data_IF_391965388699
#
_entry.id   IF_391965388699
#
_cell.length_a   1.000
_cell.length_b   1.000
_cell.length_c   1.000
_cell.angle_alpha   90.00
_cell.angle_beta   90.00
_cell.angle_gamma   90.00
#
_symmetry.space_group_name_H-M   'P 1'
#
loop_
_entity.id
_entity.type
_entity.pdbx_description
1 polymer ?
#
# COMPACT_ATOMS: atom_id res chain seq x y z
N UNK A 1 18.42 20.53 -7.87
CA UNK A 1 17.00 20.27 -8.36
C UNK A 1 17.07 18.68 -9.15
N UNK A 2 15.85 18.44 -8.57
CA UNK A 2 15.10 17.05 -9.17
C UNK A 2 14.01 17.17 -10.46
N UNK A 3 13.68 15.74 -11.28
CA UNK A 3 12.52 15.77 -12.29
C UNK A 3 12.71 14.49 -11.81
N UNK A 4 11.43 14.45 -12.68
CA UNK A 4 10.49 12.93 -12.80
C UNK A 4 11.56 12.07 -14.07
N UNK A 5 11.87 10.88 -13.51
CA UNK A 5 12.78 10.26 -14.07
C UNK A 5 11.60 8.99 -15.05
N UNK A 6 11.42 9.38 -16.72
CA UNK A 6 10.22 8.62 -17.05
C UNK A 6 10.83 6.83 -17.24
N UNK A 7 12.44 6.79 -18.01
CA UNK A 7 12.97 5.78 -18.38
C UNK A 7 13.27 4.80 -16.85
N UNK A 8 13.66 5.46 -15.78
CA UNK A 8 13.76 4.86 -14.26
C UNK A 8 12.73 3.13 -13.97
N UNK A 9 11.52 3.41 -14.29
CA UNK A 9 10.17 2.38 -13.66
C UNK A 9 10.23 1.60 -14.57
N UNK A 10 10.49 1.95 -16.19
CA UNK A 10 10.31 0.86 -16.98
C UNK A 10 11.59 0.02 -17.03
N UNK A 11 13.04 0.46 -16.40
CA UNK A 11 13.79 -0.36 -16.59
C UNK A 11 13.78 -1.30 -15.42
N UNK A 12 13.11 -0.71 -14.43
CA UNK A 12 12.98 -1.54 -12.90
C UNK A 12 12.33 -2.37 -13.01
N UNK A 13 10.70 -2.43 -13.63
CA UNK A 13 9.80 -3.58 -14.15
C UNK A 13 10.50 -4.91 -14.74
N UNK A 14 11.54 -4.41 -15.76
CA UNK A 14 11.98 -5.06 -16.70
C UNK A 14 12.94 -5.93 -16.35
N UNK A 15 13.84 -5.23 -15.32
CA UNK A 15 14.94 -5.86 -14.23
C UNK A 15 14.14 -7.09 -13.59
N UNK A 16 13.01 -6.66 -12.69
CA UNK A 16 12.79 -7.60 -11.91
C UNK A 16 11.96 -8.38 -12.26
N UNK A 17 10.73 -8.25 -13.39
CA UNK A 17 9.65 -8.71 -13.69
C UNK A 17 9.88 -8.99 -15.25
N UNK A 18 10.60 -9.16 -16.11
CA UNK A 18 10.76 -9.50 -17.46
C UNK A 18 9.62 -9.24 -18.59
N UNK A 19 9.15 -9.98 -18.71
CA UNK A 19 7.66 -10.09 -19.55
C UNK A 19 6.31 -10.13 -18.85
N UNK A 20 6.57 -10.57 -17.64
CA UNK A 20 5.55 -10.61 -16.74
C UNK A 20 4.53 -8.78 -16.42
N UNK A 21 4.24 -8.54 -17.31
CA UNK A 21 3.72 -7.06 -16.94
C UNK A 21 2.13 -7.17 -16.01
N UNK A 22 2.02 -8.29 -15.84
CA UNK A 22 0.88 -7.87 -14.59
C UNK A 22 1.44 -7.89 -13.00
N UNK A 23 2.88 -7.78 -13.06
CA UNK A 23 3.41 -7.71 -11.71
C UNK A 23 4.23 -6.33 -11.86
N UNK A 24 4.46 -5.28 -13.12
CA UNK A 24 4.36 -4.17 -13.05
C UNK A 24 4.26 -3.39 -12.00
N UNK A 25 5.13 -2.56 -11.57
CA UNK A 25 4.56 -1.39 -10.58
C UNK A 25 4.40 -0.27 -11.80
N UNK A 26 3.57 0.20 -10.91
CA UNK A 26 2.61 1.54 -11.78
C UNK A 26 3.65 2.68 -11.38
N UNK A 27 3.58 3.58 -11.92
CA UNK A 27 3.57 4.72 -12.09
C UNK A 27 2.17 5.61 -11.25
N UNK A 28 3.03 6.24 -9.66
CA UNK A 28 2.05 6.68 -9.11
C UNK A 28 1.27 8.44 -9.93
N UNK A 29 0.12 8.45 -10.33
CA UNK A 29 -0.59 9.32 -11.15
C UNK A 29 -0.20 10.52 -10.46
N UNK A 30 0.46 12.09 -11.06
CA UNK A 30 0.31 13.26 -10.85
C UNK A 30 -1.02 13.61 -9.64
N UNK A 31 -2.17 12.85 -10.10
CA UNK A 31 -3.40 13.71 -9.19
C UNK A 31 -3.53 13.32 -7.83
N UNK A 32 -2.23 11.90 -8.15
CA UNK A 32 -2.37 11.79 -6.62
C UNK A 32 -1.11 12.32 -5.61
N UNK A 33 -0.24 12.93 -5.98
CA UNK A 33 0.67 13.52 -4.88
C UNK A 33 0.70 14.62 -5.79
N UNK A 34 1.32 15.53 -4.40
CA UNK A 34 2.11 16.95 -4.82
C UNK A 34 3.74 16.95 -4.12
N UNK A 35 4.44 17.76 -4.77
CA UNK A 35 5.76 17.83 -4.76
C UNK A 35 5.63 19.41 -4.79
N UNK A 36 5.82 20.07 -3.69
CA UNK A 36 5.84 21.99 -4.31
C UNK A 36 6.82 22.16 -4.59
N UNK A 37 7.90 22.32 -4.22
CA UNK A 37 9.50 22.45 -4.77
C UNK A 37 10.58 21.34 -5.62
N UNK A 38 10.63 20.97 -6.30
CA UNK A 38 11.58 20.39 -7.04
C UNK A 38 12.97 20.38 -7.07
N UNK A 39 13.54 21.60 -5.95
CA UNK A 39 14.55 22.32 -5.80
C UNK A 39 14.42 22.24 -4.45
N UNK A 40 15.55 21.24 -3.52
CA UNK A 40 15.97 21.36 -2.44
C UNK A 40 17.23 22.25 -1.71
N UNK A 41 17.31 22.89 -0.86
CA UNK A 41 18.94 23.53 -0.65
C UNK A 41 19.24 23.02 0.58
N UNK A 42 20.62 22.45 0.43
CA UNK A 42 21.78 22.69 1.60
C UNK A 42 22.65 23.21 1.92
N UNK A 43 22.26 23.85 3.63
CA UNK A 43 22.82 25.04 3.97
C UNK A 43 24.46 24.61 4.16
N UNK A 44 25.43 24.88 4.16
CA UNK A 44 26.57 24.80 4.59
C UNK A 44 27.24 25.04 6.02
N UNK A 45 27.52 24.39 6.43
CA UNK A 45 27.62 24.24 8.02
C UNK A 45 26.16 23.88 8.79
N UNK A 46 25.18 23.31 8.26
CA UNK A 46 24.24 23.42 9.00
C UNK A 46 24.30 21.84 9.71
N UNK A 47 23.76 21.25 11.04
CA UNK A 47 24.08 20.50 11.74
C UNK A 47 23.23 18.68 10.70
N UNK A 48 22.57 19.15 10.06
CA UNK A 48 22.56 17.78 8.79
C UNK A 48 23.01 17.95 7.34
N UNK A 49 23.60 16.63 7.29
CA UNK A 49 24.35 16.12 6.22
C UNK A 49 23.03 16.50 4.46
N UNK A 50 21.88 16.50 4.86
CA UNK A 50 20.83 16.29 3.94
C UNK A 50 19.88 17.39 3.91
N UNK A 51 19.28 17.18 2.91
CA UNK A 51 17.99 17.84 2.52
C UNK A 51 16.87 17.06 2.75
N UNK A 52 15.65 17.63 2.86
CA UNK A 52 14.28 16.90 2.74
C UNK A 52 13.12 17.26 1.79
N UNK A 53 13.07 16.48 0.85
CA UNK A 53 12.24 16.62 -0.28
C UNK A 53 10.72 16.34 0.25
N UNK A 54 10.00 17.18 0.36
CA UNK A 54 8.24 17.06 1.04
C UNK A 54 8.09 16.63 0.03
N UNK A 55 7.22 15.65 -0.03
CA UNK A 55 6.06 14.35 -0.87
C UNK A 55 4.53 14.17 -0.35
N UNK A 56 3.77 15.22 -0.22
CA UNK A 56 2.28 14.69 -0.10
C UNK A 56 1.60 14.04 -0.65
N UNK A 57 0.98 12.68 -0.32
CA UNK A 57 0.65 11.47 -0.87
C UNK A 57 -1.02 12.01 -0.24
N UNK A 58 -1.90 11.81 -1.65
CA UNK A 58 -3.24 11.15 -1.62
C UNK A 58 -4.06 9.37 -2.10
N UNK A 59 -3.85 8.96 -0.44
CA UNK A 59 -3.88 6.96 -1.14
C UNK A 59 -5.09 6.92 -1.64
N UNK A 60 -5.97 7.76 -1.33
CA UNK A 60 -7.39 7.61 -1.62
C UNK A 60 -7.74 7.06 -3.02
N UNK A 61 -8.71 5.79 -2.86
CA UNK A 61 -8.43 4.84 -4.20
C UNK A 61 -7.52 3.88 -4.81
N UNK A 62 -6.16 4.16 -4.32
CA UNK A 62 -5.14 3.21 -4.23
C UNK A 62 -4.79 1.71 -4.06
N UNK A 63 -4.98 0.78 -5.09
CA UNK A 63 -5.45 -0.19 -4.65
C UNK A 63 -4.19 -0.89 -3.80
N UNK A 64 -4.70 -1.70 -2.82
CA UNK A 64 -2.85 -2.06 -2.24
C UNK A 64 -2.91 -3.36 -2.65
N UNK A 65 -3.05 -3.76 -4.08
CA UNK A 65 -2.76 -4.86 -4.77
C UNK A 65 -1.51 -4.63 -5.95
N UNK A 66 -1.51 -3.18 -6.07
CA UNK A 66 -0.73 -2.58 -7.07
C UNK A 66 0.45 -1.90 -6.37
N UNK A 67 1.93 -1.94 -6.50
CA UNK A 67 2.77 -1.54 -6.30
C UNK A 67 3.24 0.07 -7.16
N UNK A 68 3.19 1.27 -6.13
CA UNK A 68 3.04 2.45 -6.79
C UNK A 68 4.56 2.76 -6.37
N UNK A 69 4.91 3.54 -7.22
CA UNK A 69 6.70 4.23 -7.34
C UNK A 69 6.22 5.98 -7.96
N UNK A 70 7.15 6.58 -7.40
CA UNK A 70 7.33 7.92 -7.85
C UNK A 70 8.95 8.03 -8.40
N UNK A 71 9.44 8.15 -9.31
CA UNK A 71 10.60 7.99 -9.77
C UNK A 71 11.09 9.25 -10.32
N UNK A 72 12.32 9.60 -9.44
CA UNK A 72 13.21 10.86 -9.67
C UNK A 72 14.55 10.85 -10.23
N UNK A 73 14.84 11.58 -10.46
CA UNK A 73 16.32 12.01 -11.06
C UNK A 73 16.94 13.38 -10.80
N UNK A 74 17.74 13.28 -10.01
CA UNK A 74 18.95 14.28 -9.74
C UNK A 74 19.72 15.15 -10.90
N UNK A 75 19.00 16.48 -11.38
CA UNK A 75 19.43 17.04 -12.92
C UNK A 75 20.39 17.50 -12.68
N UNK A 76 20.51 19.02 -11.71
CA UNK A 76 21.62 19.90 -11.23
C UNK A 76 21.91 20.44 -9.85
N UNK A 77 23.09 20.44 -9.96
CA UNK A 77 23.52 20.95 -8.37
C UNK A 77 23.96 21.90 -8.42
N UNK A 78 24.34 22.99 -7.48
CA UNK A 78 25.06 24.51 -7.63
C UNK A 78 26.36 24.18 -7.32
N UNK A 79 26.70 23.28 -6.77
CA UNK A 79 28.40 22.75 -6.29
C UNK A 79 28.48 21.71 -6.34
N UNK A 80 29.87 21.36 -6.30
CA UNK A 80 30.50 19.86 -7.10
C UNK A 80 29.40 19.42 -8.26
N UNK A 81 30.27 17.92 -8.40
CA UNK A 81 29.79 17.22 -9.55
C UNK A 81 28.64 15.63 -9.05
N UNK A 82 27.89 16.10 -9.82
CA UNK A 82 26.33 14.86 -9.43
C UNK A 82 27.16 13.33 -9.96
N UNK A 83 27.44 12.38 -8.85
CA UNK A 83 27.45 10.81 -9.42
C UNK A 83 26.37 10.47 -10.05
N UNK A 84 26.78 9.94 -11.31
CA UNK A 84 25.63 9.20 -12.51
C UNK A 84 25.42 8.08 -12.23
N UNK A 85 26.20 7.33 -11.55
CA UNK A 85 25.32 5.76 -10.66
C UNK A 85 25.00 6.33 -9.22
N UNK A 86 24.53 7.45 -8.80
CA UNK A 86 23.60 7.48 -7.79
C UNK A 86 22.21 8.54 -7.76
N UNK A 87 21.99 8.52 -8.68
CA UNK A 87 21.44 10.35 -9.08
C UNK A 87 20.10 10.12 -9.37
N UNK A 88 19.80 8.69 -9.21
CA UNK A 88 18.07 8.66 -9.41
C UNK A 88 18.09 7.42 -8.33
N UNK A 89 16.37 7.52 -8.12
CA UNK A 89 15.80 7.03 -7.15
C UNK A 89 14.10 6.91 -7.39
N UNK A 90 13.67 5.74 -6.84
CA UNK A 90 12.75 4.68 -6.79
C UNK A 90 12.02 5.26 -5.76
N UNK A 91 10.68 5.82 -5.26
CA UNK A 91 10.41 5.89 -4.40
C UNK A 91 8.84 5.15 -3.89
N UNK A 92 9.26 3.98 -3.27
CA UNK A 92 7.60 3.08 -3.10
C UNK A 92 7.00 3.61 -2.27
N UNK A 93 5.66 3.88 -2.41
CA UNK A 93 4.26 4.33 -2.00
C UNK A 93 3.86 3.06 -1.25
N UNK A 94 3.98 2.79 -0.03
CA UNK A 94 2.95 1.93 1.09
C UNK A 94 2.15 2.52 1.66
N UNK A 95 0.85 1.77 1.60
CA UNK A 95 -0.43 1.96 2.04
C UNK A 95 -0.44 1.75 3.54
N UNK A 96 -1.15 2.30 4.42
CA UNK A 96 -1.15 2.00 5.63
C UNK A 96 -2.37 3.04 6.33
N UNK A 97 -3.35 2.36 7.20
CA UNK A 97 -4.38 3.04 8.03
C UNK A 97 -4.06 2.66 9.64
N UNK A 98 -5.39 3.16 10.45
CA UNK A 98 -4.75 2.42 11.74
C UNK A 98 -5.15 0.83 12.04
N UNK A 99 -5.07 0.08 11.34
CA UNK A 99 -5.82 -1.21 11.51
C UNK A 99 -4.98 -2.16 10.54
N UNK A 100 -4.36 -1.27 9.47
CA UNK A 100 -3.51 -2.65 8.12
C UNK A 100 -2.07 -1.31 7.99
N UNK A 101 -0.85 -2.36 7.84
CA UNK A 101 0.09 -2.03 6.84
C UNK A 101 0.61 -2.81 5.88
N UNK A 102 0.39 -2.23 4.93
CA UNK A 102 1.17 -3.50 3.87
C UNK A 102 2.90 -3.37 4.51
N UNK A 103 3.77 -2.75 5.21
CA UNK A 103 4.45 -3.03 5.17
C UNK A 103 4.94 -3.85 6.52
N UNK A 104 4.04 -4.30 7.47
CA UNK A 104 3.90 -5.03 8.22
C UNK A 104 3.31 -6.16 8.07
N UNK A 105 2.53 -6.47 7.12
CA UNK A 105 2.28 -7.32 6.90
C UNK A 105 0.57 -7.82 8.03
N UNK A 106 0.28 -6.92 8.33
CA UNK A 106 -0.84 -7.01 9.34
C UNK A 106 -1.86 -8.32 9.10
N UNK A 107 -1.94 -9.15 10.71
CA UNK A 107 -2.36 -10.50 10.47
C UNK A 107 -3.36 -10.72 11.67
N UNK A 108 -4.66 -10.89 11.17
CA UNK A 108 -5.78 -10.70 12.19
C UNK A 108 -6.54 -12.43 12.45
N UNK A 109 -6.76 -13.03 13.24
CA UNK A 109 -7.55 -13.81 13.87
C UNK A 109 -8.85 -13.75 13.27
N UNK A 110 -9.52 -14.65 12.59
CA UNK A 110 -10.83 -14.56 12.20
C UNK A 110 -11.25 -16.26 12.58
N UNK A 111 -12.22 -15.95 13.75
CA UNK A 111 -12.73 -17.45 14.04
C UNK A 111 -14.24 -17.42 14.17
N UNK A 112 -14.81 -18.40 13.23
CA UNK A 112 -16.85 -18.42 13.27
C UNK A 112 -16.64 -19.67 12.94
N UNK A 113 -18.08 -19.75 11.93
CA UNK A 113 -18.50 -20.47 11.36
C UNK A 113 -18.94 -20.38 9.96
N UNK A 114 -19.25 -21.17 8.65
CA UNK A 114 -19.84 -20.88 7.42
C UNK A 114 -20.60 -21.55 7.20
N UNK A 115 -21.96 -21.52 6.65
CA UNK A 115 -22.91 -22.26 6.58
C UNK A 115 -22.84 -22.46 4.73
N UNK A 116 -22.62 -23.65 4.60
CA UNK A 116 -22.18 -24.12 2.63
C UNK A 116 -23.79 -24.74 2.12
N UNK A 117 -24.09 -24.49 1.07
CA UNK A 117 -25.72 -23.99 0.32
C UNK A 117 -25.99 -25.56 0.62
N UNK A 118 -25.32 -26.27 0.96
CA UNK A 118 -26.43 -28.16 0.97
C UNK A 118 -26.21 -27.93 2.97
N UNK A 119 -26.40 -26.85 3.49
CA UNK A 119 -26.64 -26.53 4.99
C UNK A 119 -25.60 -26.89 5.76
N UNK A 120 -24.46 -27.63 5.65
CA UNK A 120 -23.29 -27.87 6.19
C UNK A 120 -22.55 -26.88 6.36
N UNK A 121 -22.05 -26.80 8.19
CA UNK A 121 -21.55 -26.02 9.10
C UNK A 121 -20.41 -26.34 9.10
N UNK A 122 -19.56 -25.38 8.60
CA UNK A 122 -17.66 -25.85 8.42
C UNK A 122 -17.47 -24.52 9.55
N UNK A 123 -16.41 -24.78 10.50
CA UNK A 123 -15.17 -23.94 11.22
C UNK A 123 -14.44 -23.03 11.19
N UNK A 124 -14.65 -22.04 10.67
CA UNK A 124 -13.45 -20.98 10.59
C UNK A 124 -12.34 -21.04 11.60
N UNK A 125 -11.05 -21.32 11.22
CA UNK A 125 -9.99 -20.72 12.23
C UNK A 125 -8.98 -20.88 11.36
N UNK A 126 -8.75 -19.07 11.09
CA UNK A 126 -7.60 -18.85 10.21
C UNK A 126 -6.78 -17.71 10.27
N UNK A 127 -5.89 -17.17 10.26
CA UNK A 127 -4.98 -16.17 10.06
C UNK A 127 -4.84 -15.56 8.99
N UNK A 128 -5.61 -14.32 8.86
CA UNK A 128 -6.00 -13.41 7.88
C UNK A 128 -4.87 -12.15 7.52
N UNK A 129 -4.44 -12.02 6.68
CA UNK A 129 -3.62 -10.58 6.54
C UNK A 129 -5.02 -9.59 5.63
N UNK A 130 -4.50 -8.69 6.88
CA UNK A 130 -5.50 -7.17 6.02
C UNK A 130 -4.52 -6.47 5.26
N UNK A 131 -5.55 -5.88 4.54
CA UNK A 131 -4.72 -4.69 3.22
C UNK A 131 -5.15 -3.84 3.53
N UNK A 132 -5.43 -2.19 3.39
CA UNK A 132 -5.43 -1.00 3.67
C UNK A 132 -6.29 -0.66 2.73
N UNK A 133 -7.52 -0.34 2.70
CA UNK A 133 -8.00 0.49 1.67
C UNK A 133 -8.65 1.63 1.63
N UNK A 134 -9.39 1.98 2.90
CA UNK A 134 -9.20 3.55 3.10
C UNK A 134 -9.60 3.52 5.07
N UNK A 135 -9.65 4.49 4.90
CA UNK A 135 -8.90 4.62 7.01
C UNK A 135 -9.92 4.38 7.71
N UNK A 136 -11.29 3.32 7.54
CA UNK A 136 -11.72 2.37 8.59
C UNK A 136 -11.98 1.24 7.44
N UNK A 137 -11.84 1.37 6.17
CA UNK A 137 -11.79 0.22 5.69
C UNK A 137 -10.84 -1.01 5.07
N UNK A 138 -10.60 -2.40 5.34
CA UNK A 138 -9.58 -2.97 5.57
C UNK A 138 -10.22 -4.45 4.35
N UNK A 139 -9.36 -5.01 3.36
CA UNK A 139 -9.64 -5.93 2.43
C UNK A 139 -9.28 -7.12 3.15
N UNK A 140 -9.61 -8.62 3.61
CA UNK A 140 -9.28 -9.87 3.58
C UNK A 140 -10.44 -10.75 2.90
N UNK A 141 -9.45 -11.82 2.86
CA UNK A 141 -10.28 -12.94 2.05
C UNK A 141 -10.83 -13.81 3.10
N UNK A 142 -12.34 -14.09 2.69
CA UNK A 142 -13.38 -14.66 3.38
C UNK A 142 -12.92 -16.11 3.69
N UNK A 143 -13.87 -16.46 4.63
CA UNK A 143 -13.28 -18.51 4.86
C UNK A 143 -12.07 -18.82 5.49
N UNK A 144 -11.64 -19.97 4.93
CA UNK A 144 -10.72 -20.59 4.83
C UNK A 144 -9.18 -20.36 4.32
N UNK A 145 -9.68 -19.13 2.81
CA UNK A 145 -9.17 -19.14 1.69
C UNK A 145 -7.97 -17.68 2.28
N UNK A 146 -6.85 -18.20 1.73
CA UNK A 146 -5.60 -16.95 1.48
C UNK A 146 -5.29 -16.71 0.21
N UNK A 147 -4.79 -15.64 -0.07
CA UNK A 147 -3.85 -15.19 -1.08
C UNK A 147 -2.91 -15.09 -0.66
N UNK A 148 -1.82 -15.81 -0.79
CA UNK A 148 -0.43 -15.83 -1.20
C UNK A 148 0.45 -14.82 -1.26
N UNK A 149 -0.46 -14.39 -2.55
CA UNK A 149 0.51 -13.24 -3.34
C UNK A 149 -0.51 -12.06 -3.71
N UNK A 150 -0.18 -10.89 -3.57
CA UNK A 150 -0.63 -9.63 -4.02
C UNK A 150 -0.77 -9.44 -5.78
N UNK A 151 -0.38 -10.47 -6.60
CA UNK A 151 -1.05 -10.48 -8.09
C UNK A 151 -1.86 -11.58 -8.26
N UNK A 152 -2.40 -12.52 -7.46
CA UNK A 152 -3.56 -13.17 -7.84
C UNK A 152 -4.75 -12.56 -7.90
N UNK A 153 -5.13 -11.46 -8.71
CA UNK A 153 -6.39 -11.04 -9.14
C UNK A 153 -7.56 -11.66 -9.08
N UNK A 154 -7.69 -12.99 -9.42
CA UNK A 154 -8.43 -14.00 -9.58
C UNK A 154 -8.81 -14.84 -8.32
N UNK A 155 -8.35 -14.72 -7.20
CA UNK A 155 -8.65 -15.30 -5.85
C UNK A 155 -8.51 -14.06 -5.54
N UNK A 156 -8.67 -12.87 -5.54
CA UNK A 156 -8.50 -11.44 -5.19
C UNK A 156 -10.06 -11.44 -5.02
N UNK A 157 -10.60 -11.14 -6.05
CA UNK A 157 -11.87 -11.31 -6.79
C UNK A 157 -12.86 -12.08 -6.41
N UNK A 158 -13.01 -13.29 -6.31
CA UNK A 158 -13.70 -14.55 -6.17
C UNK A 158 -13.68 -14.36 -4.47
N UNK A 159 -12.43 -14.29 -3.82
CA UNK A 159 -12.43 -14.57 -2.43
C UNK A 159 -12.47 -13.37 -1.44
N UNK A 160 -12.29 -11.98 -1.47
CA UNK A 160 -12.22 -11.03 -0.92
C UNK A 160 -13.55 -10.26 -0.61
N UNK A 161 -13.14 -9.89 0.36
CA UNK A 161 -14.61 -8.83 1.23
C UNK A 161 -13.88 -7.80 2.00
N UNK A 162 -14.46 -6.43 1.73
CA UNK A 162 -14.34 -5.29 2.54
C UNK A 162 -14.79 -5.42 3.97
N UNK A 163 -13.86 -5.32 5.06
CA UNK A 163 -14.76 -5.02 6.50
C UNK A 163 -14.26 -3.58 6.59
N UNK A 164 -15.77 -2.60 6.91
CA UNK A 164 -15.75 -1.55 7.05
C UNK A 164 -15.73 -1.37 8.93
N UNK A 165 -14.80 -0.82 9.19
CA UNK A 165 -14.65 -0.42 11.30
C UNK A 165 -15.57 0.92 11.53
N UNK A 166 -16.52 0.78 12.16
CA UNK A 166 -17.33 1.78 12.79
C UNK A 166 -15.84 2.67 13.70
N UNK A 167 -16.64 3.90 13.70
CA UNK A 167 -15.96 4.58 14.54
C UNK A 167 -15.81 4.98 15.78
N UNK A 168 -17.24 4.52 16.17
CA UNK A 168 -17.07 3.88 17.49
C UNK A 168 -17.08 2.99 18.39
N UNK A 169 -17.00 2.64 19.36
CA UNK A 169 -17.03 1.52 19.91
C UNK A 169 -18.77 1.57 20.88
N UNK A 170 -19.60 0.68 19.92
CA UNK A 170 -21.27 1.26 20.00
C UNK A 170 -21.23 -0.27 20.42
N UNK A 171 -20.85 -1.41 20.19
CA UNK A 171 -21.61 -2.84 20.97
C UNK A 171 -20.63 -3.14 22.57
N UNK A 172 -21.39 -3.51 22.77
CA UNK A 172 -21.43 -4.08 24.38
C UNK A 172 -21.13 -5.46 24.45
N UNK A 173 -20.47 -6.71 25.18
CA UNK A 173 -20.55 -7.63 25.11
C UNK A 173 -19.82 -8.07 26.43
N UNK A 174 -20.18 -8.60 27.49
CA UNK A 174 -19.40 -9.15 28.34
C UNK A 174 -18.67 -7.81 29.48
N UNK A 175 -19.39 -6.73 29.55
CA UNK A 175 -18.69 -5.54 30.02
C UNK A 175 -17.38 -4.93 28.78
N UNK A 176 -17.09 -5.25 28.14
CA UNK A 176 -16.21 -5.15 26.89
C UNK A 176 -16.95 -4.45 25.73
N UNK A 177 -16.82 -3.08 25.25
CA UNK A 177 -16.74 -2.44 23.92
C UNK A 177 -16.28 -2.56 23.41
N UNK A 178 -16.93 -3.09 22.04
CA UNK A 178 -16.50 -3.26 20.48
C UNK A 178 -16.81 -2.22 19.27
N UNK A 179 -15.91 -2.17 18.58
CA UNK A 179 -16.88 -1.14 17.01
C UNK A 179 -17.23 -2.20 16.27
N UNK A 180 -18.61 -1.61 16.34
CA UNK A 180 -19.48 -2.29 14.72
C UNK A 180 -18.55 -2.44 13.39
N UNK A 181 -18.96 -3.60 12.62
CA UNK A 181 -18.21 -4.18 11.48
C UNK A 181 -19.07 -4.47 10.59
N UNK A 182 -18.79 -3.77 9.27
CA UNK A 182 -19.63 -4.17 7.97
C UNK A 182 -18.82 -4.94 7.60
N UNK A 183 -19.85 -5.45 6.56
CA UNK A 183 -18.76 -6.75 5.66
C UNK A 183 -19.96 -6.94 4.32
N UNK A 184 -19.03 -6.49 3.39
CA UNK A 184 -19.48 -6.49 1.77
C UNK A 184 -18.65 -7.04 1.08
N UNK A 185 -18.98 -7.28 -0.02
CA UNK A 185 -17.94 -8.01 -1.06
C UNK A 185 -17.20 -6.81 -1.22
N UNK A 186 -15.72 -7.13 -1.77
CA UNK A 186 -14.63 -6.12 -2.92
C UNK A 186 -14.92 -6.40 -3.79
#
# INVERSE_FOLDING_TARGET
>A
TLEPDEELLDEYNLLNYDLDTDKYAKRLSPSKYTIDSYSVTMRRGGEMPYALLPIKIRPQGLSPDSLYMIPLKLTSVSAYEINPKKNRVLYQVVLENDYASEKDNTLMSMRGTRQIGDGTVSKIAANKRMYPLSKQEVRINAGMENSGNKADLELINKYSIIVKIGEERTLTYNGVSYYPLTVYPY
#
